data_IF_697644951471
#
_entry.id   IF_697644951471
#
_cell.length_a   1.000
_cell.length_b   1.000
_cell.length_c   1.000
_cell.angle_alpha   90.00
_cell.angle_beta   90.00
_cell.angle_gamma   90.00
#
_symmetry.space_group_name_H-M   'P 1'
#
loop_
_entity.id
_entity.type
_entity.pdbx_description
1 polymer ?
#
# COMPACT_ATOMS: atom_id res chain seq x y z
N UNK A 1 1.15 -18.38 -13.98
CA UNK A 1 0.76 -17.80 -14.59
C UNK A 1 0.20 -16.66 -14.39
N UNK A 2 0.93 -15.30 -14.68
CA UNK A 2 0.96 -14.08 -14.29
C UNK A 2 -0.86 -13.48 -14.47
N UNK A 3 -1.42 -13.27 -13.51
CA UNK A 3 -2.18 -12.69 -13.91
C UNK A 3 -1.96 -10.97 -14.59
N UNK A 4 -2.94 -10.81 -15.32
CA UNK A 4 -3.01 -10.01 -16.06
C UNK A 4 -3.60 -8.62 -15.07
N UNK A 5 -2.39 -7.34 -15.34
CA UNK A 5 -2.75 -6.13 -14.44
C UNK A 5 -3.86 -5.89 -14.23
N UNK A 6 -4.68 -5.54 -12.93
CA UNK A 6 -6.04 -5.24 -12.78
C UNK A 6 -6.03 -3.79 -13.04
N UNK A 7 -7.21 -3.48 -13.27
CA UNK A 7 -7.49 -2.00 -13.19
C UNK A 7 -8.05 -1.63 -11.67
N UNK A 8 -7.93 -0.24 -11.46
CA UNK A 8 -7.81 0.06 -10.01
C UNK A 8 -9.62 -0.39 -9.59
N UNK A 9 -10.42 -0.50 -10.99
CA UNK A 9 -12.05 -0.87 -10.81
C UNK A 9 -12.11 -2.11 -10.54
N UNK A 10 -11.07 -2.78 -10.46
CA UNK A 10 -11.41 -4.30 -10.95
C UNK A 10 -10.89 -5.34 -9.27
N UNK A 11 -10.55 -4.24 -8.52
CA UNK A 11 -9.96 -4.21 -7.28
C UNK A 11 -10.91 -5.46 -6.66
N UNK A 12 -10.79 -6.17 -5.67
CA UNK A 12 -11.75 -6.33 -4.52
C UNK A 12 -12.34 -5.29 -3.73
N UNK A 13 -13.88 -5.45 -2.93
CA UNK A 13 -14.09 -4.48 -1.88
C UNK A 13 -13.84 -5.09 -0.51
N UNK A 14 -13.48 -4.20 0.33
CA UNK A 14 -13.67 -4.49 2.15
C UNK A 14 -15.36 -4.40 2.23
N UNK A 15 -15.81 -5.60 2.54
CA UNK A 15 -17.25 -5.65 2.76
C UNK A 15 -17.98 -4.50 4.30
N UNK A 16 -17.01 -4.39 4.64
CA UNK A 16 -16.98 -3.25 6.07
C UNK A 16 -17.32 -1.99 5.77
N UNK A 17 -16.03 -1.60 4.69
CA UNK A 17 -15.85 0.00 4.70
C UNK A 17 -16.41 -0.03 2.77
N UNK A 18 -16.37 -0.96 2.20
CA UNK A 18 -17.08 -0.85 1.11
C UNK A 18 -16.11 0.06 0.09
N UNK A 19 -14.80 -0.19 0.23
CA UNK A 19 -13.76 0.38 -0.29
C UNK A 19 -12.69 -0.66 -1.15
N UNK A 20 -12.28 -0.36 -1.99
CA UNK A 20 -11.44 -1.39 -3.08
C UNK A 20 -10.02 -1.99 -2.19
N UNK A 21 -10.07 -3.27 -2.12
CA UNK A 21 -8.69 -3.37 -1.44
C UNK A 21 -7.58 -3.50 -2.59
N UNK A 22 -6.40 -3.02 -1.75
CA UNK A 22 -5.54 -2.55 -2.53
C UNK A 22 -4.75 -3.91 -2.38
N UNK A 23 -3.81 -4.73 -3.89
CA UNK A 23 -2.91 -5.71 -4.08
C UNK A 23 -2.01 -5.71 -2.70
N UNK A 24 -1.47 -5.41 -2.45
CA UNK A 24 -0.88 -5.69 -0.80
C UNK A 24 -1.51 -5.97 0.56
N UNK A 25 -2.65 -5.60 0.63
CA UNK A 25 -3.84 -5.61 2.11
C UNK A 25 -4.61 -7.35 1.27
N UNK A 26 -4.41 -7.79 -0.02
CA UNK A 26 -5.36 -9.03 0.09
C UNK A 26 -4.88 -9.93 -0.54
N UNK A 27 -5.98 -10.87 -1.01
CA UNK A 27 -5.33 -12.41 -1.40
C UNK A 27 -6.06 -12.00 -2.67
N UNK A 28 -5.70 -11.60 -3.68
CA UNK A 28 -6.81 -11.32 -5.14
C UNK A 28 -7.12 -12.29 -5.85
N UNK A 29 -6.44 -13.55 -5.06
CA UNK A 29 -6.99 -15.10 -5.62
C UNK A 29 -7.54 -15.65 -4.63
N UNK A 30 -9.04 -15.74 -4.52
CA UNK A 30 -9.75 -17.14 -3.66
C UNK A 30 -9.03 -18.24 -3.37
N UNK A 31 -8.09 -18.97 -4.47
CA UNK A 31 -7.92 -20.29 -4.17
C UNK A 31 -6.56 -19.86 -3.24
N UNK A 32 -5.38 -18.80 -3.09
CA UNK A 32 -4.65 -19.01 -2.43
C UNK A 32 -5.16 -18.55 -1.12
N UNK A 33 -6.04 -18.68 -0.51
CA UNK A 33 -6.50 -18.60 0.92
C UNK A 33 -7.54 -19.74 1.01
N UNK A 34 -6.96 -20.89 1.47
CA UNK A 34 -7.81 -22.07 1.92
C UNK A 34 -8.43 -22.11 3.06
N UNK A 35 -8.66 -20.81 3.96
CA UNK A 35 -9.48 -20.48 5.26
C UNK A 35 -10.81 -20.04 4.34
N UNK A 36 -10.56 -19.29 3.32
CA UNK A 36 -11.50 -18.21 2.52
C UNK A 36 -12.14 -16.94 3.29
N UNK A 37 -11.11 -16.49 4.08
CA UNK A 37 -11.57 -15.23 4.56
C UNK A 37 -11.87 -14.00 3.62
N UNK A 38 -12.12 -12.90 3.67
CA UNK A 38 -12.77 -12.15 2.37
C UNK A 38 -11.57 -11.44 3.14
N UNK A 39 -11.16 -10.57 1.72
CA UNK A 39 -9.97 -9.50 1.87
C UNK A 39 -10.83 -8.01 2.67
N UNK A 40 -9.88 -7.50 3.27
CA UNK A 40 -9.83 -6.65 4.15
C UNK A 40 -8.68 -5.51 3.77
N UNK A 41 -9.06 -3.97 4.22
CA UNK A 41 -8.18 -3.32 4.62
C UNK A 41 -7.60 -3.09 6.10
N UNK A 42 -7.64 -3.59 6.35
CA UNK A 42 -7.54 -3.03 7.81
C UNK A 42 -5.82 -3.52 8.18
N UNK A 43 -5.46 -4.56 7.39
CA UNK A 43 -4.06 -5.11 7.52
C UNK A 43 -3.22 -4.90 5.99
N UNK A 44 -1.80 -4.98 6.04
CA UNK A 44 -1.12 -5.35 4.74
C UNK A 44 -0.79 -6.99 4.94
N UNK A 45 -0.99 -7.57 4.02
CA UNK A 45 -0.65 -9.40 3.49
C UNK A 45 0.80 -9.18 3.42
N UNK A 46 1.70 -9.77 4.04
CA UNK A 46 3.00 -9.60 4.38
C UNK A 46 4.02 -10.10 3.35
N UNK A 47 2.98 -11.46 2.49
CA UNK A 47 3.77 -11.79 1.74
C UNK A 47 3.75 -11.01 0.55
N UNK A 48 2.47 -10.47 0.21
CA UNK A 48 2.09 -9.49 -0.83
C UNK A 48 3.03 -8.15 -0.85
N UNK A 49 3.39 -7.65 0.44
CA UNK A 49 4.37 -6.62 0.59
C UNK A 49 5.45 -6.77 0.05
N UNK A 50 6.03 -8.01 0.58
CA UNK A 50 7.27 -8.71 0.11
C UNK A 50 7.76 -8.63 -1.35
N UNK A 51 6.71 -9.53 -1.92
CA UNK A 51 6.36 -9.47 -3.42
C UNK A 51 6.57 -7.90 -3.77
N UNK A 52 5.65 -7.10 -3.67
CA UNK A 52 5.97 -5.92 -4.35
C UNK A 52 7.05 -5.18 -4.34
N UNK A 53 7.85 -5.33 -2.62
CA UNK A 53 9.11 -4.85 -2.82
C UNK A 53 10.46 -5.48 -3.62
N UNK A 54 9.70 -7.00 -3.74
CA UNK A 54 11.18 -7.87 -4.48
C UNK A 54 10.77 -7.78 -6.30
N UNK A 55 9.63 -7.78 -6.69
CA UNK A 55 9.56 -7.63 -8.03
C UNK A 55 9.29 -6.41 -8.69
N UNK A 56 9.10 -5.27 -7.59
CA UNK A 56 8.64 -4.19 -8.20
C UNK A 56 7.51 -3.71 -8.59
N UNK A 57 6.45 -4.22 -8.39
CA UNK A 57 5.19 -4.09 -8.78
C UNK A 57 4.42 -2.98 -7.48
N UNK A 58 3.16 -2.56 -8.41
CA UNK A 58 2.61 -1.74 -7.67
C UNK A 58 1.66 -2.36 -6.76
N UNK A 59 1.75 -1.78 -5.42
CA UNK A 59 0.82 -2.09 -4.22
C UNK A 59 -0.48 -2.32 -4.61
N UNK A 60 -0.92 -1.01 -4.82
CA UNK A 60 -2.16 -0.98 -5.52
C UNK A 60 -2.77 -1.91 -6.30
N UNK A 61 -2.46 -2.22 -7.42
CA UNK A 61 -2.86 -3.00 -8.53
C UNK A 61 -2.31 -3.95 -8.90
N UNK A 62 -0.89 -4.12 -8.32
CA UNK A 62 -0.26 -5.13 -8.68
C UNK A 62 0.97 -5.59 -10.63
N UNK A 63 0.86 -4.37 -10.97
CA UNK A 63 1.77 -4.42 -11.82
C UNK A 63 2.63 -3.93 -11.82
N UNK A 64 4.14 -3.84 -12.80
CA UNK A 64 5.02 -3.30 -12.69
C UNK A 64 4.61 -2.06 -12.88
N UNK A 65 5.92 -1.55 -11.64
CA UNK A 65 6.40 -0.15 -11.40
C UNK A 65 7.10 0.90 -12.60
N UNK A 66 6.51 1.53 -12.62
CA UNK A 66 7.25 3.03 -12.94
C UNK A 66 7.93 3.61 -12.77
N UNK A 67 8.35 4.97 -13.24
CA UNK A 67 8.52 5.99 -12.47
C UNK A 67 7.70 7.37 -12.90
N UNK A 68 7.41 8.27 -12.33
CA UNK A 68 7.99 8.01 -10.64
C UNK A 68 7.29 7.18 -9.90
N UNK A 69 7.27 7.03 -9.25
CA UNK A 69 6.58 5.76 -8.21
C UNK A 69 6.05 6.90 -6.92
N UNK A 70 4.78 6.85 -6.29
CA UNK A 70 4.15 6.94 -5.20
C UNK A 70 4.12 6.50 -4.13
N UNK A 71 4.22 7.39 -2.37
CA UNK A 71 4.12 6.62 -1.32
C UNK A 71 2.93 7.23 -1.27
N UNK A 72 1.90 6.58 -0.46
CA UNK A 72 1.27 7.45 0.50
C UNK A 72 1.41 6.81 1.81
N UNK A 73 1.21 7.53 2.84
CA UNK A 73 0.95 7.43 4.48
C UNK A 73 0.70 8.67 5.01
N UNK A 74 0.91 8.41 6.24
CA UNK A 74 0.41 9.74 7.30
C UNK A 74 1.64 10.57 7.66
N UNK A 75 1.36 11.60 8.15
CA UNK A 75 2.36 12.73 8.09
C UNK A 75 3.21 11.97 9.43
N UNK A 76 3.29 10.71 10.15
CA UNK A 76 4.11 10.62 10.80
C UNK A 76 5.18 9.86 9.97
N UNK A 77 4.95 8.95 9.13
CA UNK A 77 5.35 8.25 8.16
C UNK A 77 6.29 8.72 7.19
N UNK A 78 6.13 9.84 6.69
CA UNK A 78 6.75 11.16 6.21
C UNK A 78 7.55 11.64 7.24
N UNK A 79 7.44 11.62 7.91
CA UNK A 79 8.44 12.03 9.29
C UNK A 79 9.57 11.15 9.46
N UNK A 80 9.26 10.01 9.69
CA UNK A 80 10.44 8.88 10.18
C UNK A 80 11.07 8.26 8.29
N UNK A 81 10.17 8.77 7.21
CA UNK A 81 10.86 8.52 6.36
C UNK A 81 10.61 6.55 5.79
N UNK A 82 9.37 6.21 6.17
CA UNK A 82 9.28 5.07 6.56
C UNK A 82 7.91 4.46 6.45
N UNK A 83 7.28 4.04 5.24
CA UNK A 83 5.90 4.13 4.79
C UNK A 83 5.88 2.36 5.03
N UNK A 84 4.49 1.95 5.60
CA UNK A 84 3.93 0.40 5.59
C UNK A 84 3.47 0.58 3.80
N UNK A 85 2.83 0.79 3.38
CA UNK A 85 1.91 0.54 2.12
C UNK A 85 3.01 0.58 1.05
N UNK A 86 3.05 -0.45 0.70
CA UNK A 86 4.26 -0.31 -0.61
C UNK A 86 4.12 0.51 -1.69
N UNK A 87 5.15 1.18 -2.86
CA UNK A 87 5.16 1.95 -3.59
C UNK A 87 3.71 1.40 -4.70
N UNK A 88 3.36 2.53 -5.25
CA UNK A 88 2.74 2.66 -5.87
C UNK A 88 2.69 3.31 -7.63
N UNK A 89 1.84 3.09 -8.77
CA UNK A 89 1.94 3.76 -9.63
C UNK A 89 0.88 5.58 -9.20
N UNK A 90 1.22 6.46 -9.57
CA UNK A 90 1.08 7.60 -9.24
C UNK A 90 -0.50 7.76 -9.14
N UNK A 91 -1.34 7.28 -10.41
CA UNK A 91 -2.48 7.17 -11.07
C UNK A 91 -2.96 6.18 -9.98
N UNK A 92 -2.55 4.99 -9.26
CA UNK A 92 -3.13 4.30 -8.75
C UNK A 92 -3.44 5.00 -6.99
N UNK A 93 -2.28 5.69 -6.77
CA UNK A 93 -2.30 6.46 -5.50
C UNK A 93 -3.01 7.15 -5.47
N UNK A 94 -3.43 8.19 -6.39
CA UNK A 94 -4.67 9.20 -6.92
C UNK A 94 -5.98 8.66 -6.35
N UNK A 95 -6.20 7.40 -7.28
CA UNK A 95 -7.05 6.81 -7.31
C UNK A 95 -7.82 6.05 -5.76
N UNK A 96 -6.77 5.60 -5.59
CA UNK A 96 -6.92 4.97 -3.80
C UNK A 96 -7.30 6.44 -2.87
N UNK A 97 -6.49 7.37 -2.77
CA UNK A 97 -6.62 8.59 -2.31
C UNK A 97 -8.31 8.84 -2.53
N UNK A 98 -8.99 8.91 -3.62
CA UNK A 98 -10.14 9.38 -3.81
C UNK A 98 -11.18 8.66 -3.20
N UNK A 99 -10.96 7.27 -3.40
CA UNK A 99 -11.84 6.11 -3.09
C UNK A 99 -11.93 6.21 -0.94
N UNK A 100 -10.86 6.32 -0.72
CA UNK A 100 -10.62 6.73 0.92
C UNK A 100 -10.58 7.25 1.61
N UNK A 101 -11.69 8.92 1.18
CA UNK A 101 -11.59 10.22 1.28
C UNK A 101 -12.73 9.93 2.31
N UNK A 102 -13.41 9.21 2.96
CA UNK A 102 -14.29 9.16 4.03
C UNK A 102 -14.16 8.13 4.96
N UNK A 103 -13.21 7.39 4.76
CA UNK A 103 -13.02 6.48 5.51
C UNK A 103 -12.53 7.02 7.01
N UNK A 104 -12.79 6.35 8.20
CA UNK A 104 -12.94 6.57 9.38
C UNK A 104 -12.51 5.71 10.18
N UNK A 105 -11.54 4.99 10.26
CA UNK A 105 -11.04 3.61 10.24
C UNK A 105 -9.64 3.36 10.31
N UNK A 106 -8.63 3.15 11.29
CA UNK A 106 -7.49 2.74 10.67
C UNK A 106 -7.41 1.50 9.59
N UNK A 107 -6.49 1.60 8.41
CA UNK A 107 -6.41 1.11 7.55
C UNK A 107 -4.78 0.87 7.12
N UNK A 108 -4.50 -0.75 6.63
CA UNK A 108 -3.18 -0.86 5.84
C UNK A 108 -2.13 -1.02 7.05
N UNK A 109 -2.31 -1.47 8.22
CA UNK A 109 -2.31 -2.22 9.38
C UNK A 109 -1.51 -0.60 10.76
N UNK A 110 -2.23 0.34 10.19
CA UNK A 110 -1.64 1.55 10.85
C UNK A 110 -2.35 1.38 12.07
N UNK A 111 -2.01 2.23 13.12
CA UNK A 111 -2.15 2.39 14.41
C UNK A 111 -3.22 3.19 14.70
N UNK A 112 -3.79 3.80 13.70
CA UNK A 112 -4.61 5.44 14.16
C UNK A 112 -4.91 5.95 13.02
N UNK A 113 -6.25 6.16 12.25
CA UNK A 113 -7.02 6.92 11.30
C UNK A 113 -6.12 7.95 11.16
N UNK A 114 -5.66 7.86 9.86
CA UNK A 114 -4.90 8.83 9.28
C UNK A 114 -5.73 10.46 9.40
N UNK A 115 -5.41 11.50 9.35
CA UNK A 115 -5.80 12.23 10.23
C UNK A 115 -5.82 13.15 8.42
N UNK A 116 -4.94 13.04 8.04
CA UNK A 116 -4.39 13.44 6.49
C UNK A 116 -3.53 12.43 5.74
N UNK A 117 -3.63 12.13 4.73
CA UNK A 117 -2.94 11.51 3.66
C UNK A 117 -1.92 12.29 3.29
N UNK A 118 -0.58 11.85 3.24
CA UNK A 118 0.26 12.23 2.38
C UNK A 118 0.53 11.63 1.18
N UNK A 119 0.90 11.88 -0.33
CA UNK A 119 1.42 11.34 -1.07
C UNK A 119 3.03 12.38 -1.45
N UNK A 120 3.66 10.78 -1.47
CA UNK A 120 4.95 11.46 -1.97
C UNK A 120 5.67 10.91 -3.11
N UNK A 121 7.10 11.23 -4.02
CA UNK A 121 6.54 10.79 -5.27
C UNK A 121 8.25 10.09 -5.54
N UNK A 122 8.94 9.56 -5.68
CA UNK A 122 9.99 9.21 -5.67
C UNK A 122 10.85 8.62 -7.16
N UNK A 123 11.90 8.47 -7.39
CA UNK A 123 12.51 7.52 -8.37
C UNK A 123 12.95 6.45 -8.34
N UNK A 124 12.98 6.04 -6.68
CA UNK A 124 13.51 4.89 -6.14
C UNK A 124 13.22 4.72 -4.83
N UNK A 125 13.30 3.05 -4.52
CA UNK A 125 12.88 3.20 -2.63
C UNK A 125 13.86 1.83 -1.90
N UNK A 126 13.59 2.16 -1.07
CA UNK A 126 14.71 0.68 -0.33
C UNK A 126 13.46 0.27 0.12
N UNK A 127 14.06 -1.24 0.78
CA UNK A 127 12.91 -2.17 1.05
C UNK A 127 13.64 -2.16 2.67
N UNK A 128 12.81 -2.01 3.44
CA UNK A 128 13.97 -2.31 4.71
C UNK A 128 12.91 -3.35 5.53
N UNK A 129 13.83 -4.36 6.36
CA UNK A 129 13.02 -5.35 7.05
C UNK A 129 13.77 -4.70 8.38
N UNK A 130 12.55 -5.42 9.23
CA UNK A 130 12.88 -4.51 10.63
C UNK A 130 14.01 -5.85 11.57
N UNK A 131 14.50 -4.97 12.25
CA UNK A 131 15.99 -6.34 12.92
C UNK A 131 15.36 -6.97 14.06
N UNK A 132 15.84 -8.11 14.32
CA UNK A 132 15.55 -8.91 15.46
C UNK A 132 14.83 -8.25 16.75
N UNK A 133 15.59 -7.24 17.12
CA UNK A 133 15.28 -6.00 18.27
C UNK A 133 14.41 -5.28 18.12
N UNK A 134 13.80 -5.07 16.79
CA UNK A 134 12.82 -4.05 16.75
C UNK A 134 11.59 -4.15 17.23
N UNK A 135 10.86 -3.65 18.24
CA UNK A 135 9.80 -3.80 18.28
C UNK A 135 8.60 -3.48 17.61
N UNK A 136 8.54 -2.89 16.46
CA UNK A 136 7.82 -3.18 15.31
C UNK A 136 8.39 -3.93 14.68
N UNK A 137 7.78 -4.82 14.05
CA UNK A 137 7.80 -6.22 13.22
C UNK A 137 8.03 -5.98 11.93
N UNK A 138 7.00 -4.95 11.35
CA UNK A 138 6.78 -4.77 9.84
C UNK A 138 7.82 -4.23 9.23
N UNK A 139 8.16 -4.96 8.14
CA UNK A 139 8.88 -4.33 7.54
C UNK A 139 8.07 -2.74 6.67
N UNK A 140 9.11 -1.55 6.10
CA UNK A 140 8.95 -0.49 5.67
C UNK A 140 9.79 -0.07 4.38
N UNK A 141 8.89 0.84 3.73
CA UNK A 141 9.36 1.51 2.33
C UNK A 141 10.12 2.91 2.46
N UNK A 142 11.05 3.05 2.16
CA UNK A 142 11.80 4.36 2.06
C UNK A 142 12.17 4.66 1.00
N UNK A 143 11.71 6.37 0.59
CA UNK A 143 11.89 6.62 -0.49
C UNK A 143 13.00 7.33 -0.48
N UNK A 144 13.66 7.28 -2.11
CA UNK A 144 15.22 7.62 -1.97
C UNK A 144 15.83 8.87 -2.71
N UNK A 145 14.88 9.12 -3.28
CA UNK A 145 14.69 10.35 -4.49
C UNK A 145 13.95 10.98 -4.94
N UNK A 146 13.38 11.36 -3.63
CA UNK A 146 11.99 12.33 -3.22
C UNK A 146 12.07 13.27 -4.21
N UNK A 147 11.14 13.36 -5.22
CA UNK A 147 10.74 14.10 -6.51
C UNK A 147 9.30 15.43 -5.99
N UNK A 148 8.61 15.01 -5.34
CA UNK A 148 7.60 15.63 -5.09
C UNK A 148 6.90 15.52 -3.73
N UNK A 149 6.55 16.31 -2.82
CA UNK A 149 5.76 15.81 -1.23
C UNK A 149 4.36 17.14 -1.63
N UNK A 150 3.30 15.92 -1.40
CA UNK A 150 2.09 16.34 -1.32
C UNK A 150 1.17 16.01 -0.08
N UNK A 151 0.57 16.77 0.42
CA UNK A 151 -0.68 16.54 1.42
C UNK A 151 -1.88 17.11 0.91
N UNK A 152 -2.32 15.48 1.13
CA UNK A 152 -3.79 15.44 0.56
C UNK A 152 -4.89 15.29 1.54
N UNK A 153 -5.73 16.01 1.99
CA UNK A 153 -6.86 15.34 2.91
C UNK A 153 -8.02 17.09 2.97
#
# INVERSE_FOLDING_TARGET
MDAAPRSFDELPRDAGLDVPVPFACGNLDPYADPDGRPPTVRALDKRRVTQCALSRVCGVCGSVLGRPLALLGTAREVGRNAFLLPPAHLECAGSLLAAYAEVTEPVFGQDDVPATWQLVTTAGFEFVRPGRDDADTRPTFRPNSLLDERRVG
#
